data_IF_677296748199
#
_entry.id   IF_677296748199
#
_cell.length_a   1.000
_cell.length_b   1.000
_cell.length_c   1.000
_cell.angle_alpha   90.00
_cell.angle_beta   90.00
_cell.angle_gamma   90.00
#
_symmetry.space_group_name_H-M   'P 1'
#
loop_
_entity.id
_entity.type
_entity.pdbx_description
1 polymer ?
#
# COMPACT_ATOMS: atom_id res chain seq x y z
N UNK A 1 -17.25 27.59 -7.74
CA UNK A 1 -15.83 26.87 -7.09
C UNK A 1 -15.48 26.37 -8.19
N UNK A 2 -14.40 26.63 -8.77
CA UNK A 2 -13.37 25.93 -9.23
C UNK A 2 -12.35 25.12 -7.87
N UNK A 3 -13.15 23.70 -8.33
CA UNK A 3 -11.92 22.69 -7.63
C UNK A 3 -10.33 23.01 -7.66
N UNK A 4 -9.99 23.24 -5.95
CA UNK A 4 -8.37 23.80 -5.75
C UNK A 4 -7.99 21.91 -6.71
N UNK A 5 -7.01 22.54 -7.21
CA UNK A 5 -6.09 21.58 -7.87
C UNK A 5 -5.00 21.06 -7.23
N UNK A 6 -4.98 19.35 -7.49
CA UNK A 6 -3.84 19.08 -6.13
C UNK A 6 -2.41 19.40 -6.09
N UNK A 7 -1.82 19.19 -5.37
CA UNK A 7 -0.34 19.37 -5.55
C UNK A 7 0.39 19.06 -6.21
N UNK A 8 -0.02 17.37 -6.13
CA UNK A 8 0.25 16.03 -7.03
C UNK A 8 -0.37 15.32 -7.63
N UNK A 9 -0.43 15.05 -8.65
CA UNK A 9 -1.71 14.15 -9.45
C UNK A 9 -1.38 13.31 -10.18
N UNK A 10 -1.50 11.81 -10.50
CA UNK A 10 -1.07 10.61 -11.05
C UNK A 10 -2.07 9.67 -11.73
N UNK A 11 -2.00 9.65 -12.31
CA UNK A 11 -2.68 8.12 -13.06
C UNK A 11 -1.81 7.36 -14.06
N UNK A 12 -2.43 6.11 -13.82
CA UNK A 12 -2.43 4.68 -14.78
C UNK A 12 -3.42 4.19 -15.21
N UNK A 13 -3.32 3.43 -16.23
CA UNK A 13 -4.23 2.72 -16.71
C UNK A 13 -3.40 1.64 -17.10
N UNK A 14 -3.42 0.24 -16.99
CA UNK A 14 -2.23 -0.69 -17.08
C UNK A 14 -3.35 -1.87 -17.80
N UNK A 15 -3.15 -2.41 -19.30
CA UNK A 15 -3.71 -3.52 -19.78
C UNK A 15 -3.11 -4.48 -20.12
N UNK A 16 -3.51 -5.70 -20.64
CA UNK A 16 -2.81 -6.45 -21.22
C UNK A 16 -2.59 -6.69 -23.12
N UNK A 17 -1.36 -6.33 -22.70
CA UNK A 17 -0.79 -6.40 -23.97
C UNK A 17 -0.80 -7.66 -24.67
N UNK A 18 -1.57 -8.77 -25.90
CA UNK A 18 -0.66 -9.82 -26.46
C UNK A 18 0.15 -9.20 -27.59
N UNK A 19 1.46 -10.11 -27.71
CA UNK A 19 2.33 -9.56 -29.01
C UNK A 19 1.47 -10.05 -30.33
N UNK A 20 1.80 -9.67 -31.41
CA UNK A 20 0.95 -9.85 -32.38
C UNK A 20 1.25 -11.29 -33.11
N UNK A 21 2.87 -11.95 -32.59
CA UNK A 21 3.40 -13.02 -32.59
C UNK A 21 2.85 -14.09 -31.98
N UNK A 22 1.99 -14.00 -30.70
CA UNK A 22 1.79 -14.90 -30.27
C UNK A 22 2.77 -15.19 -28.83
N UNK A 23 3.58 -14.05 -28.53
CA UNK A 23 4.33 -14.47 -27.47
C UNK A 23 3.96 -13.99 -26.04
N UNK A 24 5.16 -13.51 -25.53
CA UNK A 24 4.59 -13.21 -24.53
C UNK A 24 3.82 -12.08 -23.48
N UNK A 25 2.78 -12.07 -23.35
CA UNK A 25 1.85 -11.22 -22.59
C UNK A 25 2.17 -10.21 -22.09
N UNK A 26 2.41 -9.19 -22.22
CA UNK A 26 2.94 -8.07 -21.01
C UNK A 26 2.13 -6.88 -20.52
N UNK A 27 2.18 -6.12 -19.98
CA UNK A 27 1.16 -5.14 -19.01
C UNK A 27 1.76 -4.13 -19.24
N UNK A 28 1.13 -3.13 -19.90
CA UNK A 28 1.79 -1.87 -20.51
C UNK A 28 0.20 -0.92 -20.04
N UNK A 29 1.24 0.20 -19.67
CA UNK A 29 0.47 1.55 -19.89
C UNK A 29 -0.52 2.04 -21.18
N UNK A 30 -1.76 2.00 -21.20
CA UNK A 30 -2.35 2.83 -22.44
C UNK A 30 -2.72 3.94 -22.02
N UNK A 31 -2.77 4.39 -20.40
CA UNK A 31 -2.97 5.95 -20.36
C UNK A 31 -2.13 5.84 -19.40
N UNK A 32 -1.49 7.43 -19.46
CA UNK A 32 -0.28 7.77 -18.22
C UNK A 32 -0.66 9.27 -18.08
N UNK A 33 -0.88 9.64 -16.85
CA UNK A 33 -0.77 10.95 -16.76
C UNK A 33 -0.36 11.65 -15.03
N UNK A 34 0.48 12.50 -15.37
CA UNK A 34 1.08 13.20 -13.81
C UNK A 34 0.85 14.10 -14.45
N UNK A 35 1.05 15.29 -13.33
CA UNK A 35 0.91 16.93 -12.81
C UNK A 35 1.73 17.15 -11.63
N UNK A 36 2.40 18.16 -11.34
CA UNK A 36 2.52 18.78 -10.35
C UNK A 36 3.73 18.37 -9.41
N UNK A 37 3.14 17.92 -8.24
CA UNK A 37 4.93 17.27 -7.69
C UNK A 37 4.90 16.02 -8.09
N UNK A 38 3.79 14.99 -8.40
CA UNK A 38 4.40 13.44 -9.00
C UNK A 38 4.86 13.12 -10.25
N UNK A 39 5.85 11.98 -10.27
CA UNK A 39 6.37 11.92 -11.41
C UNK A 39 6.64 10.38 -11.53
N UNK A 40 6.31 9.92 -12.61
CA UNK A 40 6.78 8.18 -13.02
C UNK A 40 7.85 7.88 -13.63
N UNK A 41 8.30 6.96 -13.52
CA UNK A 41 9.61 6.49 -14.02
C UNK A 41 8.93 6.08 -15.40
N UNK A 42 9.52 5.28 -16.12
CA UNK A 42 9.42 4.28 -17.19
C UNK A 42 9.26 2.75 -16.28
N UNK A 43 8.45 2.30 -17.16
CA UNK A 43 8.10 0.64 -16.08
C UNK A 43 9.41 -0.09 -16.83
N UNK A 44 9.84 -1.07 -15.48
CA UNK A 44 10.55 -1.99 -16.31
C UNK A 44 9.74 -3.55 -15.82
N UNK A 45 10.19 -4.75 -16.24
CA UNK A 45 10.02 -5.96 -16.14
C UNK A 45 10.58 -6.63 -15.07
N UNK A 46 10.64 -6.99 -13.93
CA UNK A 46 11.62 -7.44 -12.96
C UNK A 46 11.32 -9.39 -13.38
N UNK A 47 10.81 -9.73 -13.88
CA UNK A 47 10.80 -11.35 -14.12
C UNK A 47 9.84 -11.46 -15.35
N UNK A 48 9.77 -12.74 -16.41
CA UNK A 48 8.82 -12.84 -17.01
C UNK A 48 7.43 -12.90 -17.26
N UNK A 49 6.70 -12.79 -15.61
CA UNK A 49 5.30 -12.90 -15.51
C UNK A 49 4.86 -11.83 -16.69
N UNK A 50 5.18 -10.81 -16.64
CA UNK A 50 5.04 -9.48 -18.03
C UNK A 50 4.08 -8.57 -16.95
N UNK A 51 4.12 -8.70 -15.81
CA UNK A 51 3.92 -7.69 -14.80
C UNK A 51 4.70 -6.47 -14.97
N UNK A 52 4.04 -4.87 -14.72
CA UNK A 52 4.69 -4.01 -15.33
C UNK A 52 4.90 -3.29 -13.62
N UNK A 53 6.12 -2.98 -13.55
CA UNK A 53 6.88 -2.17 -12.59
C UNK A 53 7.01 -0.66 -12.38
N UNK A 54 6.05 0.18 -11.91
CA UNK A 54 6.22 1.52 -12.18
C UNK A 54 6.96 2.32 -10.74
N UNK A 55 7.90 3.19 -10.61
CA UNK A 55 8.43 3.60 -10.04
C UNK A 55 7.85 5.41 -9.74
N UNK A 56 7.25 5.61 -8.37
CA UNK A 56 6.75 7.00 -8.41
C UNK A 56 7.88 7.78 -7.66
N UNK A 57 7.60 8.76 -8.18
CA UNK A 57 8.95 9.95 -7.55
C UNK A 57 8.10 11.03 -7.24
N UNK A 58 8.68 11.97 -6.23
CA UNK A 58 8.40 13.25 -5.50
C UNK A 58 9.57 14.50 -5.89
N UNK A 59 9.81 14.69 -6.84
CA UNK A 59 11.06 15.79 -6.97
C UNK A 59 10.91 16.75 -6.30
N UNK A 60 9.87 17.03 -5.54
CA UNK A 60 10.10 18.18 -4.26
C UNK A 60 10.64 17.28 -3.11
N UNK A 61 10.78 16.75 -2.99
CA UNK A 61 11.53 15.13 -1.72
C UNK A 61 10.69 15.22 -0.50
N UNK A 62 10.05 16.12 -0.08
CA UNK A 62 8.54 16.11 0.95
C UNK A 62 6.92 16.89 0.55
N UNK A 63 6.57 16.00 1.50
CA UNK A 63 4.66 16.68 1.34
C UNK A 63 4.93 17.47 2.28
N UNK A 64 4.18 18.71 2.50
CA UNK A 64 4.03 20.11 3.49
C UNK A 64 2.28 20.33 3.57
N UNK A 65 2.19 20.77 4.86
CA UNK A 65 1.16 21.49 5.23
C UNK A 65 0.23 22.04 3.91
N UNK A 66 -0.71 21.16 3.90
CA UNK A 66 -2.13 21.49 2.76
C UNK A 66 -2.31 21.26 2.11
N UNK A 67 -0.97 20.10 0.94
CA UNK A 67 -0.59 19.88 0.33
C UNK A 67 -1.50 18.82 0.14
N UNK A 68 -2.50 18.45 -1.60
CA UNK A 68 -2.98 16.88 -2.00
C UNK A 68 -2.31 16.63 -2.85
N UNK A 69 -2.70 15.33 -2.62
CA UNK A 69 -1.95 14.50 -3.38
C UNK A 69 -2.85 13.16 -3.90
N UNK A 70 -3.10 12.90 -5.67
CA UNK A 70 -4.19 11.97 -5.78
C UNK A 70 -3.41 10.94 -6.46
N UNK A 71 -3.90 9.64 -6.57
CA UNK A 71 -3.29 8.69 -7.32
C UNK A 71 -4.68 7.65 -7.52
N UNK A 72 -4.58 7.36 -9.14
CA UNK A 72 -5.62 6.42 -9.54
C UNK A 72 -4.93 5.30 -10.47
N UNK A 73 -4.97 4.26 -9.87
CA UNK A 73 -4.30 2.90 -10.63
C UNK A 73 -5.43 2.47 -10.85
N UNK A 74 -5.84 1.83 -12.05
CA UNK A 74 -6.62 1.29 -12.90
C UNK A 74 -5.98 -0.20 -14.12
N UNK A 75 -6.11 -0.86 -13.74
CA UNK A 75 -5.76 -2.29 -13.88
C UNK A 75 -6.68 -3.25 -14.47
N UNK A 76 -6.55 -3.59 -15.84
CA UNK A 76 -7.52 -3.85 -16.61
C UNK A 76 -7.89 -5.11 -16.41
N UNK A 77 -8.71 -6.23 -17.14
CA UNK A 77 -8.93 -7.44 -16.94
C UNK A 77 -7.38 -8.08 -17.31
N UNK A 78 -6.82 -9.06 -16.94
CA UNK A 78 -5.64 -9.80 -16.89
C UNK A 78 -4.28 -9.15 -17.03
N UNK A 79 -4.45 -7.73 -16.40
CA UNK A 79 -3.25 -6.81 -16.28
C UNK A 79 -2.63 -7.15 -14.56
N UNK A 80 -1.15 -7.00 -15.22
CA UNK A 80 -0.77 -6.92 -13.67
C UNK A 80 0.23 -5.68 -13.47
N UNK A 81 -0.10 -4.70 -12.40
CA UNK A 81 0.86 -4.38 -11.93
C UNK A 81 1.47 -4.00 -10.60
N UNK A 82 3.12 -3.29 -10.70
CA UNK A 82 3.65 -3.39 -9.01
C UNK A 82 3.98 -1.23 -9.26
N UNK A 83 3.76 -0.91 -8.42
CA UNK A 83 3.82 0.21 -7.57
C UNK A 83 4.98 0.23 -6.86
N UNK A 84 6.00 0.93 -6.58
CA UNK A 84 7.06 1.63 -5.66
C UNK A 84 6.91 2.90 -5.78
N UNK A 85 7.83 3.53 -4.37
CA UNK A 85 8.41 4.28 -4.59
C UNK A 85 9.95 4.79 -4.96
N UNK A 86 10.80 5.64 -5.09
CA UNK A 86 12.42 5.89 -5.30
C UNK A 86 12.82 5.95 -3.64
N UNK A 87 12.38 6.66 -2.92
CA UNK A 87 12.72 6.23 -1.22
C UNK A 87 11.12 7.11 -0.78
N UNK A 88 11.47 7.13 0.61
CA UNK A 88 10.41 7.05 1.50
C UNK A 88 9.77 8.28 1.37
N UNK A 89 8.21 8.40 1.15
CA UNK A 89 7.26 9.24 1.68
C UNK A 89 8.02 9.81 2.77
N UNK A 90 8.40 11.66 3.00
CA UNK A 90 8.62 12.19 3.62
C UNK A 90 7.14 13.77 3.84
N UNK A 91 7.02 13.39 4.96
CA UNK A 91 5.64 14.95 5.33
C UNK A 91 6.45 15.42 6.10
N UNK A 92 6.98 16.77 6.03
CA UNK A 92 7.56 18.06 6.43
C UNK A 92 6.87 18.71 7.78
N UNK A 93 6.96 19.27 8.12
CA UNK A 93 5.82 19.95 9.37
C UNK A 93 4.45 20.94 8.44
N UNK A 94 3.40 20.65 9.31
CA UNK A 94 1.94 21.10 8.27
C UNK A 94 1.57 22.08 9.17
N UNK A 95 1.95 23.50 9.50
CA UNK A 95 1.51 24.59 10.35
C UNK A 95 0.30 25.29 9.67
N UNK A 96 -0.05 24.56 7.97
CA UNK A 96 -1.16 24.60 7.45
C UNK A 96 -2.47 24.27 7.60
N UNK A 97 -2.05 22.86 8.48
CA UNK A 97 -3.46 21.73 8.07
C UNK A 97 -2.30 20.56 7.85
N UNK A 98 -3.08 18.93 7.55
CA UNK A 98 -2.35 17.80 6.96
C UNK A 98 -2.12 17.77 5.66
N UNK A 99 -1.20 17.41 5.31
CA UNK A 99 -0.90 17.04 4.27
C UNK A 99 -1.50 15.72 4.01
N UNK A 100 -2.30 15.57 2.81
CA UNK A 100 -3.27 14.29 2.37
C UNK A 100 -3.25 13.73 1.35
N UNK A 101 -3.21 12.67 0.96
CA UNK A 101 -3.18 11.89 0.00
C UNK A 101 -4.46 10.70 -0.20
N UNK A 102 -5.37 11.31 -1.33
CA UNK A 102 -6.44 10.16 -1.78
C UNK A 102 -5.99 9.03 -3.24
N UNK A 103 -6.32 7.52 -2.96
CA UNK A 103 -5.64 7.06 -3.31
C UNK A 103 -7.05 6.15 -4.12
N UNK A 104 -7.19 5.80 -5.57
CA UNK A 104 -8.48 5.02 -5.94
C UNK A 104 -8.16 3.96 -6.83
N UNK A 105 -8.37 2.84 -6.37
CA UNK A 105 -7.87 1.69 -7.45
C UNK A 105 -8.79 0.77 -7.53
N UNK A 106 -8.17 0.76 -9.32
CA UNK A 106 -9.75 -0.26 -9.69
C UNK A 106 -8.98 -1.55 -10.57
N UNK A 107 -9.43 -3.07 -10.10
CA UNK A 107 -9.06 -4.06 -10.76
C UNK A 107 -9.90 -4.76 -10.76
N UNK A 108 -9.84 -5.14 -12.23
CA UNK A 108 -10.52 -6.12 -13.34
C UNK A 108 -10.59 -7.56 -13.21
N UNK A 109 -11.32 -8.16 -13.71
CA UNK A 109 -11.02 -9.73 -13.92
C UNK A 109 -10.17 -9.90 -13.74
N UNK A 110 -9.47 -11.25 -12.67
CA UNK A 110 -7.83 -11.44 -12.80
C UNK A 110 -6.88 -10.74 -12.70
N UNK A 111 -6.83 -9.56 -12.73
CA UNK A 111 -6.08 -8.24 -12.40
C UNK A 111 -5.28 -8.45 -11.05
N UNK A 112 -4.06 -8.10 -11.24
CA UNK A 112 -2.76 -8.11 -9.75
C UNK A 112 -2.67 -6.66 -9.69
N UNK A 113 -2.22 -6.21 -8.42
CA UNK A 113 -1.61 -5.15 -8.00
C UNK A 113 -1.08 -5.75 -6.82
N UNK A 114 0.39 -5.15 -7.25
CA UNK A 114 1.30 -5.14 -5.91
C UNK A 114 1.76 -4.07 -5.74
N UNK A 115 1.07 -3.19 -4.64
CA UNK A 115 1.42 -1.23 -3.98
C UNK A 115 2.56 -1.49 -3.11
N UNK A 116 3.70 -1.40 -3.30
CA UNK A 116 4.60 -1.64 -2.24
C UNK A 116 5.80 -0.65 -2.58
N UNK A 117 4.86 0.54 -1.26
CA UNK A 117 5.80 1.59 -1.59
C UNK A 117 7.24 1.62 -0.83
N UNK A 118 8.22 2.41 -1.12
CA UNK A 118 9.00 3.02 0.42
C UNK A 118 8.05 3.05 1.81
N UNK A 119 8.90 3.31 3.17
CA UNK A 119 8.41 3.56 4.42
C UNK A 119 8.15 5.04 4.75
N UNK A 120 6.93 5.27 5.25
CA UNK A 120 6.46 6.57 5.69
C UNK A 120 6.99 7.53 6.92
N UNK A 121 7.69 8.55 6.64
CA UNK A 121 8.26 9.21 7.61
C UNK A 121 7.83 10.43 7.71
N UNK A 122 7.22 10.79 8.88
CA UNK A 122 6.49 11.81 9.28
C UNK A 122 7.26 12.63 10.11
N UNK A 123 7.52 13.59 9.82
CA UNK A 123 8.45 14.72 10.73
C UNK A 123 7.92 15.57 12.28
N UNK A 124 8.44 15.72 12.81
CA UNK A 124 8.61 16.53 13.88
C UNK A 124 6.96 17.56 13.56
N UNK A 125 6.20 17.50 14.55
CA UNK A 125 5.61 18.71 13.87
C UNK A 125 4.18 18.33 12.46
N UNK A 126 4.66 17.35 12.13
CA UNK A 126 3.72 16.82 10.96
C UNK A 126 2.58 16.16 10.96
N UNK A 127 1.81 16.20 9.92
CA UNK A 127 0.27 15.58 10.18
C UNK A 127 -0.06 14.80 8.67
N UNK A 128 -0.57 13.89 8.99
CA UNK A 128 -0.53 13.13 7.67
C UNK A 128 -2.10 12.35 7.70
N UNK A 129 -2.61 12.27 6.36
CA UNK A 129 -3.83 11.50 6.26
C UNK A 129 -3.74 11.09 4.67
N UNK A 130 -4.26 9.36 4.56
CA UNK A 130 -4.52 8.71 3.57
C UNK A 130 -5.89 8.12 3.62
N UNK A 131 -5.89 8.06 2.67
CA UNK A 131 -7.54 7.57 2.17
C UNK A 131 -7.63 6.80 0.86
N UNK A 132 -7.56 5.33 1.16
CA UNK A 132 -7.39 4.45 0.08
C UNK A 132 -8.78 3.52 0.11
N UNK A 133 -9.10 3.96 -0.97
CA UNK A 133 -10.24 2.83 -1.87
C UNK A 133 -9.69 2.21 -3.31
N UNK A 134 -10.18 0.73 -2.86
CA UNK A 134 -9.90 0.02 -3.51
C UNK A 134 -11.69 -0.70 -4.19
N UNK A 135 -11.69 -0.65 -5.25
CA UNK A 135 -12.71 -1.25 -6.17
C UNK A 135 -12.25 -2.65 -6.77
N UNK A 136 -12.78 -3.78 -6.87
CA UNK A 136 -11.77 -5.04 -7.33
C UNK A 136 -12.81 -5.97 -7.58
N UNK A 137 -12.90 -6.50 -8.75
CA UNK A 137 -13.56 -8.01 -8.79
C UNK A 137 -13.03 -8.96 -8.51
N UNK A 138 -14.03 -10.15 -8.34
CA UNK A 138 -13.77 -11.66 -6.99
C UNK A 138 -12.28 -12.20 -7.44
N UNK A 139 -11.90 -12.22 -8.74
CA UNK A 139 -11.03 -12.90 -9.06
C UNK A 139 -9.70 -12.20 -9.31
N UNK A 140 -9.81 -11.10 -8.91
CA UNK A 140 -8.39 -10.01 -8.88
C UNK A 140 -7.60 -10.43 -8.03
N UNK A 141 -6.84 -9.95 -7.67
CA UNK A 141 -5.30 -10.06 -6.69
C UNK A 141 -4.96 -8.70 -6.19
N UNK A 142 -5.10 -8.54 -4.79
CA UNK A 142 -4.24 -7.07 -4.50
C UNK A 142 -3.58 -7.47 -3.48
N UNK A 143 -2.26 -6.74 -3.11
CA UNK A 143 -0.85 -6.85 -2.47
C UNK A 143 -0.79 -5.32 -2.14
N UNK A 144 -0.98 -4.90 -0.72
CA UNK A 144 -0.01 -3.86 -0.15
C UNK A 144 0.59 -3.34 0.70
N UNK A 145 1.50 -2.88 0.63
CA UNK A 145 2.61 -3.17 1.87
C UNK A 145 2.85 -1.66 2.38
N UNK A 146 2.60 -1.40 3.50
CA UNK A 146 3.10 -0.30 3.95
C UNK A 146 3.98 -0.01 5.51
N UNK A 147 4.55 0.62 5.67
CA UNK A 147 5.66 0.44 7.03
C UNK A 147 5.55 1.78 7.45
N UNK A 148 5.57 2.67 8.43
CA UNK A 148 5.52 3.43 9.02
C UNK A 148 7.04 3.61 10.26
N UNK A 149 7.48 4.60 10.21
CA UNK A 149 8.35 4.71 11.28
C UNK A 149 8.14 5.63 12.01
N UNK A 150 9.03 5.83 13.39
CA UNK A 150 8.72 6.79 14.58
C UNK A 150 8.69 8.22 13.94
N UNK A 151 8.57 8.70 13.06
CA UNK A 151 9.28 9.47 12.32
C UNK A 151 10.54 10.32 12.36
N UNK A 152 11.29 11.68 12.33
CA UNK A 152 11.93 12.20 12.32
C UNK A 152 11.86 13.56 13.13
N UNK A 153 12.79 13.48 13.84
CA UNK A 153 12.68 15.22 14.87
C UNK A 153 14.55 15.45 14.79
N UNK A 154 14.70 16.74 14.81
CA UNK A 154 15.88 17.38 15.01
C UNK A 154 16.78 16.86 16.49
N UNK A 155 15.64 16.88 17.20
CA UNK A 155 16.30 16.29 19.09
C UNK A 155 16.41 14.73 19.21
N UNK A 156 16.34 13.98 17.81
CA UNK A 156 16.09 12.25 17.62
C UNK A 156 14.87 11.86 18.86
N UNK A 157 13.84 12.52 19.16
CA UNK A 157 13.16 12.14 19.36
C UNK A 157 12.06 11.48 18.43
N UNK A 158 11.51 10.04 19.05
CA UNK A 158 10.25 9.41 18.07
C UNK A 158 9.10 10.02 18.70
N UNK A 159 8.39 9.88 17.43
CA UNK A 159 6.09 10.29 17.46
C UNK A 159 6.25 11.38 18.53
N UNK A 160 6.87 12.47 17.21
CA UNK A 160 7.29 13.87 17.65
C UNK A 160 5.96 14.56 17.24
N UNK A 161 5.32 13.54 15.72
CA UNK A 161 4.54 14.27 14.81
C UNK A 161 3.07 14.84 15.56
N UNK A 162 2.15 15.11 14.91
CA UNK A 162 1.11 15.55 15.46
C UNK A 162 0.07 14.78 15.22
N UNK A 163 -0.07 13.93 13.93
CA UNK A 163 -1.01 12.94 13.75
C UNK A 163 -0.57 12.44 12.36
N UNK A 164 -0.83 11.33 12.28
CA UNK A 164 -0.54 10.05 11.60
C UNK A 164 -2.17 9.24 11.20
N UNK A 165 -2.82 10.07 10.21
CA UNK A 165 -3.99 8.99 10.03
C UNK A 165 -3.82 7.79 8.15
N UNK A 166 -3.99 6.61 8.16
CA UNK A 166 -4.23 6.01 6.80
C UNK A 166 -5.56 5.36 6.89
N UNK A 167 -6.61 5.16 6.21
CA UNK A 167 -7.90 4.35 5.98
C UNK A 167 -7.85 3.90 4.36
N UNK A 168 -7.81 2.46 4.49
CA UNK A 168 -8.07 1.32 3.51
C UNK A 168 -9.40 1.56 3.85
N UNK A 169 -10.34 1.59 2.35
CA UNK A 169 -11.31 0.69 1.92
C UNK A 169 -11.59 -0.42 0.93
N UNK A 170 -12.00 -1.58 0.82
CA UNK A 170 -11.67 -2.29 -0.06
C UNK A 170 -13.29 -2.96 -0.63
N UNK A 171 -13.56 -2.98 -1.56
CA UNK A 171 -14.95 -3.20 -2.01
C UNK A 171 -14.74 -4.40 -3.30
N UNK A 172 -15.36 -5.36 -3.26
CA UNK A 172 -15.43 -6.17 -4.39
C UNK A 172 -16.81 -6.58 -4.71
N UNK A 173 -17.07 -6.17 -5.76
CA UNK A 173 -18.16 -6.35 -6.82
C UNK A 173 -19.03 -4.90 -5.96
N UNK A 174 -18.40 -4.10 -6.10
CA UNK A 174 -18.88 -2.97 -5.08
C UNK A 174 -19.82 -2.85 -3.58
N UNK A 175 -19.57 -4.24 -3.30
CA UNK A 175 -19.88 -4.68 -1.99
C UNK A 175 -18.91 -4.39 -0.95
N UNK A 176 -18.62 -3.09 0.01
CA UNK A 176 -17.69 -3.16 1.54
C UNK A 176 -17.07 -4.72 1.75
N UNK A 177 -16.11 -4.97 1.26
CA UNK A 177 -15.55 -6.08 1.80
C UNK A 177 -14.46 -5.77 3.28
N UNK A 178 -13.95 -5.32 3.29
CA UNK A 178 -12.87 -4.49 4.05
C UNK A 178 -12.59 -3.30 4.55
N UNK A 179 -11.81 -2.92 5.61
CA UNK A 179 -11.73 -1.94 6.47
C UNK A 179 -10.49 -1.65 7.11
N UNK A 180 -9.76 -0.97 7.19
CA UNK A 180 -8.32 -1.00 7.55
C UNK A 180 -8.13 0.37 8.25
N UNK A 181 -7.66 0.49 9.24
CA UNK A 181 -7.80 2.01 9.37
C UNK A 181 -6.59 1.79 10.96
N UNK A 182 -5.47 2.89 10.48
CA UNK A 182 -4.22 3.13 11.55
C UNK A 182 -4.70 4.74 11.71
N UNK A 183 -4.72 5.14 13.27
CA UNK A 183 -4.77 6.78 13.39
C UNK A 183 -3.49 6.88 15.17
N UNK A 184 -2.57 7.48 14.58
CA UNK A 184 -1.94 7.39 15.82
C UNK A 184 -1.69 8.85 16.29
N UNK A 185 -2.27 9.42 17.33
CA UNK A 185 -1.81 10.74 17.82
C UNK A 185 -0.98 10.50 18.84
N UNK A 186 0.31 11.13 19.05
CA UNK A 186 1.38 10.91 19.89
C UNK A 186 0.91 11.97 20.97
N UNK A 187 0.19 12.83 20.85
CA UNK A 187 -0.44 13.90 22.02
C UNK A 187 -1.01 13.38 23.03
N UNK A 188 -1.94 12.29 22.07
CA UNK A 188 -3.24 12.23 23.05
C UNK A 188 -2.91 10.34 23.74
N UNK A 189 -2.35 9.74 23.10
CA UNK A 189 -1.99 8.71 23.26
C UNK A 189 -0.81 8.02 24.08
N UNK A 190 -0.20 7.39 24.92
CA UNK A 190 1.46 6.62 25.43
C UNK A 190 1.35 5.71 23.78
N UNK A 191 2.26 6.24 22.57
CA UNK A 191 2.53 5.43 21.70
C UNK A 191 3.43 4.13 21.72
N UNK A 192 4.20 4.89 22.76
CA UNK A 192 5.44 3.51 23.40
C UNK A 192 4.19 2.57 24.44
N UNK A 193 3.34 2.52 25.23
CA UNK A 193 2.56 1.95 26.11
C UNK A 193 2.61 0.44 25.39
N UNK A 194 2.04 -0.22 26.46
CA UNK A 194 1.90 -1.78 26.53
C UNK A 194 0.40 -1.40 25.96
N UNK A 195 -0.09 -2.42 24.95
CA UNK A 195 -0.67 -2.25 24.09
C UNK A 195 -0.88 -1.74 22.88
N UNK A 196 -0.25 -1.13 22.30
CA UNK A 196 0.07 0.11 21.04
C UNK A 196 1.49 -0.82 20.52
N UNK A 197 2.62 -0.03 21.14
CA UNK A 197 4.12 -0.34 20.13
C UNK A 197 4.71 -1.12 20.80
N UNK A 198 4.36 -1.15 22.41
CA UNK A 198 4.92 -2.05 23.49
C UNK A 198 6.91 -2.22 23.33
N UNK A 199 7.56 -0.51 23.27
CA UNK A 199 8.73 -0.52 22.63
C UNK A 199 9.08 -0.34 21.26
N UNK A 200 8.37 -0.92 20.65
CA UNK A 200 9.20 -1.01 19.12
C UNK A 200 9.01 0.38 18.33
N UNK A 201 9.13 0.58 16.95
CA UNK A 201 9.84 2.11 16.27
C UNK A 201 8.91 2.03 15.57
N UNK A 202 8.67 1.24 14.47
CA UNK A 202 8.10 0.12 13.52
C UNK A 202 7.44 0.05 13.44
N UNK A 203 6.00 0.13 12.85
CA UNK A 203 4.58 -0.89 11.94
C UNK A 203 4.88 -0.93 10.85
N UNK A 204 4.65 -2.29 10.18
CA UNK A 204 4.36 -3.15 9.42
C UNK A 204 2.77 -3.27 9.00
N UNK A 205 2.18 -2.79 8.31
CA UNK A 205 1.55 -3.31 7.62
C UNK A 205 1.03 -4.11 6.15
N UNK A 206 1.09 -5.15 5.68
CA UNK A 206 0.54 -6.16 4.53
C UNK A 206 -0.72 -6.73 4.40
N UNK A 207 -1.48 -6.52 3.40
CA UNK A 207 -2.67 -6.54 3.19
C UNK A 207 -2.61 -7.77 1.78
N UNK A 208 -3.19 -8.56 2.29
CA UNK A 208 -3.16 -9.70 0.48
C UNK A 208 -4.84 -9.89 0.50
N UNK A 209 -5.61 -9.76 -0.65
CA UNK A 209 -6.85 -9.71 -1.16
C UNK A 209 -6.72 -10.64 -2.51
N UNK A 210 -6.93 -12.23 -1.87
CA UNK A 210 -6.62 -13.16 -3.37
C UNK A 210 -7.64 -14.23 -3.40
N UNK A 211 -7.98 -14.83 -3.92
CA UNK A 211 -8.30 -16.67 -3.81
C UNK A 211 -7.15 -17.57 -3.60
N UNK A 212 -5.95 -16.82 -3.50
CA UNK A 212 -4.74 -17.81 -3.57
C UNK A 212 -4.49 -18.24 -2.08
N UNK A 213 -4.62 -16.87 -1.08
CA UNK A 213 -4.28 -16.54 0.13
C UNK A 213 -5.80 -17.55 0.86
N UNK A 214 -6.45 -18.14 0.08
CA UNK A 214 -7.30 -19.02 0.83
C UNK A 214 -7.19 -20.79 0.84
N UNK A 215 -5.93 -20.50 -0.09
CA UNK A 215 -5.35 -22.10 0.33
C UNK A 215 -5.01 -22.56 1.45
N UNK A 216 -4.99 -23.24 2.08
CA UNK A 216 -4.65 -23.91 3.46
C UNK A 216 -3.30 -23.95 3.28
N UNK A 217 -2.38 -24.56 2.46
CA UNK A 217 -0.99 -24.21 2.30
C UNK A 217 -0.28 -22.89 2.07
N UNK A 218 -0.54 -22.07 1.25
CA UNK A 218 -0.13 -20.42 1.71
C UNK A 218 -0.45 -20.12 2.82
N UNK A 219 -1.60 -19.92 3.44
CA UNK A 219 -2.01 -19.48 4.39
C UNK A 219 -1.24 -19.88 5.70
N UNK A 220 -1.14 -21.70 5.85
CA UNK A 220 -0.44 -22.21 6.75
C UNK A 220 1.48 -21.80 6.48
N UNK A 221 1.66 -21.97 5.41
CA UNK A 221 3.51 -21.08 4.86
C UNK A 221 3.21 -19.76 5.45
N UNK A 222 2.42 -18.70 5.12
CA UNK A 222 2.55 -17.20 5.89
C UNK A 222 2.21 -17.48 7.35
N UNK A 223 1.60 -18.01 8.22
CA UNK A 223 1.76 -18.27 9.60
C UNK A 223 2.48 -18.53 10.28
N UNK A 224 3.66 -19.46 9.56
CA UNK A 224 4.97 -20.39 9.89
C UNK A 224 5.77 -19.29 9.58
N UNK A 225 6.00 -18.37 8.49
CA UNK A 225 6.91 -17.47 8.18
C UNK A 225 6.82 -16.59 9.39
N UNK A 226 5.23 -16.02 9.38
CA UNK A 226 5.08 -14.34 10.84
C UNK A 226 5.69 -14.76 12.10
N UNK A 227 5.19 -16.56 12.22
CA UNK A 227 5.53 -17.05 14.05
C UNK A 227 7.13 -17.15 13.92
N UNK A 228 7.88 -17.10 13.00
CA UNK A 228 9.61 -17.68 12.72
C UNK A 228 10.32 -16.56 12.30
N UNK A 229 9.45 -15.08 11.73
CA UNK A 229 10.12 -14.10 11.86
C UNK A 229 11.12 -13.50 13.09
N UNK A 230 11.85 -12.37 12.84
CA UNK A 230 12.90 -11.67 13.88
C UNK A 230 11.94 -10.23 14.29
N UNK A 231 10.49 -10.18 14.13
CA UNK A 231 9.64 -9.07 13.90
C UNK A 231 8.61 -9.37 14.94
N UNK A 232 7.60 -8.75 15.52
CA UNK A 232 6.45 -8.92 16.30
C UNK A 232 5.65 -8.89 15.60
N UNK A 233 4.92 -9.97 15.14
CA UNK A 233 3.83 -10.25 13.94
C UNK A 233 2.75 -11.30 14.44
N UNK A 234 1.43 -10.43 13.97
CA UNK A 234 0.87 -11.45 13.68
C UNK A 234 -0.09 -11.44 12.36
N UNK A 235 -0.57 -12.67 12.15
CA UNK A 235 -1.76 -12.72 10.91
C UNK A 235 -3.24 -12.87 11.32
N UNK A 236 -4.10 -11.99 10.61
CA UNK A 236 -5.33 -12.31 10.94
C UNK A 236 -6.11 -12.22 9.63
N UNK A 237 -7.28 -13.18 9.59
CA UNK A 237 -8.38 -12.91 8.67
C UNK A 237 -9.03 -11.61 8.89
N UNK A 238 -9.34 -11.10 7.92
CA UNK A 238 -9.99 -9.53 7.57
C UNK A 238 -11.05 -9.27 6.33
N UNK A 239 -12.11 -9.03 6.47
CA UNK A 239 -13.37 -8.85 5.69
C UNK A 239 -14.65 -9.74 6.27
N UNK A 240 -15.85 -9.56 5.84
CA UNK A 240 -17.05 -9.75 5.54
C UNK A 240 -17.10 -11.09 4.84
N UNK A 241 -17.97 -12.30 5.06
CA UNK A 241 -18.33 -12.81 4.01
C UNK A 241 -19.19 -12.25 3.10
N UNK A 242 -18.81 -12.80 1.70
CA UNK A 242 -19.73 -12.16 0.49
C UNK A 242 -20.68 -13.33 -0.02
N UNK A 243 -21.96 -13.64 0.42
CA UNK A 243 -22.05 -15.25 0.69
C UNK A 243 -22.75 -14.85 -1.02
N UNK A 244 -22.84 -14.22 -1.47
CA UNK A 244 -23.67 -13.94 -2.97
C UNK A 244 -22.65 -13.78 -4.14
N UNK A 245 -21.17 -14.42 -4.30
CA UNK A 245 -19.81 -14.56 -4.49
C UNK A 245 -19.82 -15.91 -4.26
N UNK A 246 -19.15 -16.60 -5.92
CA UNK A 246 -18.88 -17.69 -5.69
C UNK A 246 -17.27 -17.79 -5.72
N UNK A 247 -16.80 -18.21 -4.64
CA UNK A 247 -15.18 -18.01 -5.27
C UNK A 247 -15.09 -16.83 -4.61
N UNK A 248 -15.71 -16.13 -3.63
CA UNK A 248 -15.15 -14.83 -2.56
C UNK A 248 -13.23 -14.70 -2.71
N UNK A 249 -12.81 -13.92 -2.80
CA UNK A 249 -11.39 -13.72 -1.96
C UNK A 249 -11.16 -13.59 -0.89
N UNK A 250 -10.55 -14.30 0.19
CA UNK A 250 -9.73 -14.11 1.23
C UNK A 250 -9.21 -13.02 1.33
N UNK A 251 -9.03 -12.32 2.63
CA UNK A 251 -8.79 -11.18 3.31
C UNK A 251 -7.51 -11.08 4.23
N UNK A 252 -6.41 -11.60 3.79
CA UNK A 252 -5.23 -11.93 5.03
C UNK A 252 -4.41 -10.52 5.44
N UNK A 253 -3.99 -9.92 6.81
CA UNK A 253 -3.58 -8.79 7.31
C UNK A 253 -2.23 -9.94 7.91
N UNK A 254 -1.05 -9.07 7.53
CA UNK A 254 -0.21 -8.76 8.47
C UNK A 254 0.22 -7.67 8.84
N UNK A 255 0.76 -7.59 10.48
CA UNK A 255 0.44 -6.49 11.17
C UNK A 255 2.05 -7.25 12.28
N UNK A 256 2.86 -6.21 11.99
CA UNK A 256 4.05 -6.05 12.25
C UNK A 256 4.74 -5.08 13.31
N UNK A 257 5.33 -5.22 14.35
CA UNK A 257 6.48 -3.89 14.95
C UNK A 257 7.20 -4.92 14.83
N UNK A 258 8.62 -3.75 14.65
CA UNK A 258 10.21 -3.90 14.68
C UNK A 258 10.71 -2.53 15.04
N UNK A 259 12.27 -2.78 15.16
CA UNK A 259 12.78 -1.80 15.47
C UNK A 259 13.70 -1.06 14.09
N UNK A 260 13.54 -1.61 12.76
CA UNK A 260 13.94 -1.45 12.19
C UNK A 260 12.81 -1.63 10.81
N UNK A 261 13.05 -0.42 9.23
CA UNK A 261 12.35 -0.76 8.23
C UNK A 261 12.66 -2.21 7.61
N UNK A 262 13.98 -2.37 7.53
CA UNK A 262 14.58 -3.64 7.18
C UNK A 262 14.35 -5.06 7.32
N UNK A 263 13.87 -5.08 8.45
CA UNK A 263 13.26 -6.39 9.19
C UNK A 263 11.84 -6.81 9.00
N UNK A 264 10.94 -5.36 9.03
CA UNK A 264 9.39 -5.40 8.39
C UNK A 264 9.45 -5.72 6.54
N UNK A 265 10.64 -4.72 5.86
CA UNK A 265 10.46 -4.97 4.76
C UNK A 265 11.10 -6.44 4.04
N UNK A 266 11.78 -7.24 4.67
CA UNK A 266 12.13 -8.38 4.79
C UNK A 266 11.26 -9.17 4.70
N UNK A 267 10.42 -9.11 5.98
CA UNK A 267 9.04 -10.22 5.97
C UNK A 267 7.58 -9.92 5.09
N UNK A 268 8.14 -8.66 4.46
CA UNK A 268 6.71 -8.35 3.55
C UNK A 268 7.13 -8.49 1.93
N UNK A 269 8.41 -8.73 1.87
CA UNK A 269 9.00 -9.72 0.70
C UNK A 269 8.41 -11.12 0.45
N UNK A 270 9.16 -11.76 1.70
CA UNK A 270 8.94 -13.31 2.02
C UNK A 270 7.28 -13.49 1.77
N UNK A 271 6.56 -12.76 2.97
CA UNK A 271 5.52 -13.14 2.13
C UNK A 271 4.71 -13.05 0.62
N UNK A 272 5.82 -11.73 0.79
CA UNK A 272 4.87 -11.76 -0.89
C UNK A 272 4.94 -12.77 -1.65
N UNK A 273 6.38 -12.74 -1.87
CA UNK A 273 6.77 -14.27 -2.73
C UNK A 273 6.24 -15.57 -2.28
N UNK A 274 5.70 -15.83 -1.23
CA UNK A 274 4.95 -16.92 -0.85
C UNK A 274 3.71 -17.02 -1.82
N UNK A 275 2.69 -16.23 -1.94
CA UNK A 275 1.53 -15.60 -2.44
C UNK A 275 2.05 -15.80 -4.11
N UNK A 276 2.92 -14.81 -4.41
CA UNK A 276 3.20 -15.10 -5.83
C UNK A 276 3.58 -16.87 -6.44
N UNK A 277 4.28 -17.50 -5.59
CA UNK A 277 4.98 -18.71 -6.36
C UNK A 277 3.74 -19.75 -6.26
N UNK A 278 2.90 -19.49 -5.16
CA UNK A 278 1.63 -20.57 -5.07
C UNK A 278 0.37 -20.58 -6.05
#
# INVERSE_FOLDING_TARGET
MTAEQPTGELSLRIERRRDANGGDSSSVATSQFHRGALRVLRPYYADDSGQATYTVINPGGAYFGGDTYQLTLDVADNAALRVTTQSATKVSKTPQGPAHQTMHITLGESARLDYVPDQLIVYENGSYRQDTTVDMQPSSSLTMSEIITPGWSPSGERFTYTELRMRTEIRVCSELFAIDQLRILPAEESVTGIGFMEGFTHIGQLIFVSRMVAQPAVADALAELVRTSDTHSGLTHAGRPLPLIDDAPVCLVVRSLAHSTEAIARLHEQATDIVKDA
#
